data_IF_889245625639
#
_entry.id   IF_889245625639
#
_cell.length_a   1.000
_cell.length_b   1.000
_cell.length_c   1.000
_cell.angle_alpha   90.00
_cell.angle_beta   90.00
_cell.angle_gamma   90.00
#
_symmetry.space_group_name_H-M   'P 1'
#
loop_
_entity.id
_entity.type
_entity.pdbx_description
1 polymer ?
#
# COMPACT_ATOMS: atom_id res chain seq x y z
N UNK A 1 -4.69 10.32 11.21
CA UNK A 1 -4.96 9.12 11.59
C UNK A 1 -5.90 7.98 10.67
N UNK A 2 -7.20 8.79 10.16
CA UNK A 2 -8.22 9.04 9.23
C UNK A 2 -8.19 8.62 7.93
N UNK A 3 -7.11 9.44 7.23
CA UNK A 3 -6.45 9.39 6.27
C UNK A 3 -6.16 7.97 5.98
N UNK A 4 -4.65 7.91 6.93
CA UNK A 4 -4.09 6.46 6.73
C UNK A 4 -5.12 5.33 6.92
N UNK A 5 -5.85 5.29 7.65
CA UNK A 5 -6.93 4.24 7.67
C UNK A 5 -7.36 3.82 6.46
N UNK A 6 -8.22 4.98 6.17
CA UNK A 6 -8.92 4.73 4.77
C UNK A 6 -7.61 3.86 4.01
N UNK A 7 -6.58 4.78 3.47
CA UNK A 7 -5.91 4.32 2.47
C UNK A 7 -4.86 2.74 2.98
N UNK A 8 -4.86 1.93 4.24
CA UNK A 8 -4.52 0.98 4.70
C UNK A 8 -5.56 -0.15 3.89
N UNK A 9 -6.46 0.24 4.20
CA UNK A 9 -7.62 -0.55 3.64
C UNK A 9 -8.45 -0.95 2.89
N UNK A 10 -8.25 0.27 2.31
CA UNK A 10 -7.77 0.39 0.16
C UNK A 10 -6.89 -1.05 -0.19
N UNK A 11 -5.34 -0.45 0.10
CA UNK A 11 -4.24 -1.68 -0.37
C UNK A 11 -4.54 -2.28 0.12
N UNK A 12 -5.39 -2.97 0.90
CA UNK A 12 -5.33 -4.19 1.91
C UNK A 12 -6.22 -4.90 0.95
N UNK A 13 -7.46 -4.42 0.30
CA UNK A 13 -8.44 -4.78 -0.40
C UNK A 13 -7.89 -5.12 -1.48
N UNK A 14 -6.79 -4.30 -2.06
CA UNK A 14 -6.20 -4.66 -3.45
C UNK A 14 -5.14 -5.90 -3.43
N UNK A 15 -4.69 -6.13 -2.21
CA UNK A 15 -4.06 -7.58 -2.01
C UNK A 15 -2.46 -7.09 -1.36
N UNK A 16 -2.39 -5.81 -1.38
CA UNK A 16 -1.13 -4.98 -0.65
C UNK A 16 -1.18 -4.90 0.86
N UNK A 17 -0.39 -5.54 1.92
CA UNK A 17 -0.08 -5.28 3.33
C UNK A 17 0.89 -4.54 3.46
N UNK A 18 0.24 -3.40 4.04
CA UNK A 18 1.43 -2.53 4.49
C UNK A 18 1.45 -2.55 6.39
N UNK A 19 2.38 -2.10 6.84
CA UNK A 19 2.25 -2.35 8.57
C UNK A 19 0.87 -1.35 8.52
N UNK A 20 0.20 -2.02 9.89
CA UNK A 20 -1.41 -1.39 10.12
C UNK A 20 -1.28 -0.08 11.23
N UNK A 21 -0.07 0.60 11.03
CA UNK A 21 -0.12 1.36 12.27
C UNK A 21 0.80 2.67 10.89
N UNK A 22 0.20 3.83 11.02
CA UNK A 22 0.74 5.11 10.50
C UNK A 22 2.31 5.51 11.35
N UNK A 23 2.42 5.12 12.29
CA UNK A 23 3.67 4.88 12.88
C UNK A 23 4.47 3.88 13.36
N UNK A 24 4.45 2.78 12.38
CA UNK A 24 5.28 2.39 12.41
C UNK A 24 6.24 2.21 10.82
N UNK A 25 7.40 1.23 10.72
CA UNK A 25 7.66 1.52 9.83
C UNK A 25 7.44 0.00 8.65
N UNK A 26 7.15 0.33 7.24
CA UNK A 26 7.34 -0.74 6.17
C UNK A 26 8.93 -1.33 5.84
N UNK A 27 9.09 -2.60 5.63
CA UNK A 27 10.15 -3.52 5.29
C UNK A 27 9.57 -4.02 3.79
N UNK A 28 11.09 -4.60 3.34
CA UNK A 28 11.26 -4.89 2.20
C UNK A 28 12.02 -5.90 2.15
N UNK A 29 11.96 -7.21 1.29
CA UNK A 29 12.87 -8.18 1.49
C UNK A 29 13.43 -8.50 0.11
N UNK A 30 14.54 -8.99 -0.35
CA UNK A 30 15.37 -9.99 -1.54
C UNK A 30 14.23 -10.61 -2.34
N UNK A 31 13.17 -10.87 -1.60
CA UNK A 31 12.58 -11.85 -2.43
C UNK A 31 11.36 -10.92 -3.71
N UNK A 32 11.61 -9.31 -3.34
CA UNK A 32 10.56 -8.58 -3.85
C UNK A 32 11.32 -7.96 -5.05
N UNK A 33 10.96 -8.60 -6.12
CA UNK A 33 11.00 -7.98 -7.51
C UNK A 33 10.96 -6.42 -8.15
N UNK A 34 10.98 -6.38 -8.69
CA UNK A 34 10.51 -4.67 -9.70
C UNK A 34 9.30 -5.24 -9.94
N UNK A 35 8.74 -6.24 -10.66
CA UNK A 35 7.56 -6.43 -10.82
C UNK A 35 6.61 -5.95 -9.78
N UNK A 36 7.15 -6.62 -8.56
CA UNK A 36 6.14 -6.73 -6.85
C UNK A 36 6.07 -5.47 -7.00
N UNK A 37 7.58 -4.52 -6.51
CA UNK A 37 6.95 -2.72 -6.63
C UNK A 37 6.73 -2.30 -7.52
N UNK A 38 6.48 -2.35 -9.01
CA UNK A 38 5.51 -1.61 -9.48
C UNK A 38 3.71 -1.64 -9.74
N UNK A 39 4.05 -3.56 -9.61
CA UNK A 39 2.33 -3.37 -8.75
C UNK A 39 2.12 -3.03 -7.80
N UNK A 40 2.91 -3.00 -6.66
CA UNK A 40 2.42 -2.17 -5.23
C UNK A 40 2.02 -0.55 -5.86
N UNK A 41 3.29 0.30 -6.84
CA UNK A 41 2.71 1.55 -6.87
C UNK A 41 1.45 1.48 -7.76
N UNK A 42 1.39 0.79 -9.12
CA UNK A 42 -0.24 0.87 -9.57
C UNK A 42 -1.28 0.31 -8.36
N UNK A 43 -1.66 -0.09 -7.28
CA UNK A 43 -2.25 -0.17 -6.62
C UNK A 43 -2.66 0.60 -6.13
N UNK A 44 -1.14 1.78 -5.90
CA UNK A 44 -1.48 2.99 -4.81
C UNK A 44 -1.90 3.92 -5.89
N UNK A 45 -1.49 4.10 -7.19
CA UNK A 45 -2.44 5.16 -8.01
C UNK A 45 -3.27 4.75 -8.24
N UNK A 46 -3.83 3.97 -8.08
CA UNK A 46 -5.77 3.54 -8.12
C UNK A 46 -6.30 3.69 -7.04
N UNK A 47 -5.69 3.65 -5.73
CA UNK A 47 -6.36 3.51 -4.97
C UNK A 47 -6.29 5.04 -4.86
N UNK A 48 -5.46 5.99 -5.20
CA UNK A 48 -5.16 7.30 -4.88
C UNK A 48 -6.16 8.37 -5.60
N UNK A 49 -6.71 7.80 -7.15
CA UNK A 49 -7.35 8.14 -7.98
C UNK A 49 -8.43 8.22 -7.75
N UNK A 50 -8.99 7.18 -6.60
CA UNK A 50 -10.54 6.59 -6.51
C UNK A 50 -10.69 7.51 -5.13
N UNK A 51 -9.69 8.78 -4.94
CA UNK A 51 -10.04 9.21 -3.47
C UNK A 51 -10.50 10.77 -3.52
N UNK A 52 -10.72 11.18 -4.90
CA UNK A 52 -11.21 11.95 -5.45
C UNK A 52 -12.79 12.83 -4.18
#
# INVERSE_FOLDING_TARGET
>A
KAAFNRFFHAMLAEGVYLAPSAFEAGFVSAAHSDADIAATIAVADKVFAAWK
#
